data_IF_730687705140
#
_entry.id   IF_730687705140
#
_cell.length_a   1.000
_cell.length_b   1.000
_cell.length_c   1.000
_cell.angle_alpha   90.00
_cell.angle_beta   90.00
_cell.angle_gamma   90.00
#
_symmetry.space_group_name_H-M   'P 1'
#
loop_
_entity.id
_entity.type
_entity.pdbx_description
1 polymer ?
#
# COMPACT_ATOMS: atom_id res chain seq x y z
N UNK A 1 -43.07 -2.86 -43.35
CA UNK A 1 -41.23 -1.98 -42.75
C UNK A 1 -40.20 -3.07 -44.27
N UNK A 2 -40.06 -2.12 -45.40
CA UNK A 2 -38.86 -3.23 -46.60
C UNK A 2 -37.72 -3.40 -45.37
N UNK A 3 -37.28 -4.35 -45.09
CA UNK A 3 -35.94 -4.13 -44.81
C UNK A 3 -34.87 -3.89 -45.93
N UNK A 4 -34.04 -3.01 -46.37
CA UNK A 4 -33.07 -2.79 -47.97
C UNK A 4 -32.56 -4.32 -47.83
N UNK A 5 -32.52 -4.69 -49.10
CA UNK A 5 -31.69 -5.81 -49.43
C UNK A 5 -29.90 -5.47 -48.98
N UNK A 6 -29.86 -6.52 -48.18
CA UNK A 6 -28.24 -6.71 -47.91
C UNK A 6 -27.54 -6.53 -49.34
N UNK A 7 -26.36 -5.28 -49.34
CA UNK A 7 -25.05 -6.16 -50.19
C UNK A 7 -24.62 -7.45 -50.29
N UNK A 8 -24.87 -8.39 -50.86
CA UNK A 8 -23.85 -9.14 -50.85
C UNK A 8 -22.51 -8.58 -51.53
N UNK A 9 -21.63 -9.30 -50.72
CA UNK A 9 -19.94 -8.72 -50.11
C UNK A 9 -19.75 -10.79 -50.42
N UNK A 10 -18.72 -10.79 -51.91
CA UNK A 10 -17.52 -11.62 -51.76
C UNK A 10 -16.14 -11.22 -51.03
N UNK A 11 -16.34 -12.11 -50.32
CA UNK A 11 -14.90 -12.05 -49.23
C UNK A 11 -13.93 -13.41 -49.05
N UNK A 12 -12.58 -13.50 -49.31
CA UNK A 12 -11.84 -14.90 -50.15
C UNK A 12 -12.24 -15.88 -50.48
N UNK A 13 -13.47 -15.29 -51.62
CA UNK A 13 -14.12 -16.71 -52.37
C UNK A 13 -15.34 -17.18 -51.84
N UNK A 14 -15.53 -16.55 -50.45
CA UNK A 14 -16.75 -16.69 -50.01
C UNK A 14 -18.07 -15.26 -50.25
N UNK A 15 -19.20 -15.93 -50.52
CA UNK A 15 -20.30 -14.66 -50.72
C UNK A 15 -20.90 -14.66 -48.96
N UNK A 16 -21.28 -13.32 -48.63
CA UNK A 16 -22.05 -12.97 -47.47
C UNK A 16 -23.41 -12.69 -47.76
N UNK A 17 -24.08 -12.46 -47.07
CA UNK A 17 -25.92 -11.70 -47.45
C UNK A 17 -25.74 -10.76 -46.92
N UNK A 18 -24.30 -10.41 -45.78
CA UNK A 18 -24.43 -8.76 -45.46
C UNK A 18 -23.39 -8.66 -44.69
N UNK A 19 -22.81 -7.88 -44.46
CA UNK A 19 -21.27 -7.29 -43.85
C UNK A 19 -21.40 -7.62 -42.38
N UNK A 20 -22.72 -8.14 -41.50
CA UNK A 20 -23.44 -8.48 -40.77
C UNK A 20 -22.83 -9.91 -40.59
N UNK A 21 -22.80 -10.78 -40.91
CA UNK A 21 -22.77 -12.24 -41.24
C UNK A 21 -21.27 -12.48 -41.42
N UNK A 22 -20.75 -11.40 -42.21
CA UNK A 22 -19.17 -11.53 -42.79
C UNK A 22 -18.28 -10.90 -41.39
N UNK A 23 -18.85 -9.99 -40.49
CA UNK A 23 -18.51 -9.40 -38.99
C UNK A 23 -18.73 -11.02 -37.62
N UNK A 24 -19.68 -12.05 -38.24
CA UNK A 24 -19.99 -13.27 -37.65
C UNK A 24 -18.89 -14.18 -37.51
N UNK A 25 -19.06 -14.25 -38.83
CA UNK A 25 -17.77 -15.59 -39.58
C UNK A 25 -15.91 -14.49 -39.05
N UNK A 26 -15.84 -13.67 -38.84
CA UNK A 26 -14.32 -13.38 -39.08
C UNK A 26 -14.53 -12.86 -37.27
N UNK A 27 -15.30 -13.18 -36.60
CA UNK A 27 -15.40 -12.12 -35.15
C UNK A 27 -14.73 -11.20 -34.83
N UNK A 28 -15.18 -9.86 -35.85
CA UNK A 28 -15.14 -8.63 -36.22
C UNK A 28 -15.94 -7.52 -35.69
N UNK A 29 -15.01 -6.84 -35.00
CA UNK A 29 -16.15 -5.45 -34.45
C UNK A 29 -17.11 -4.86 -35.86
N UNK A 30 -18.31 -4.76 -36.31
CA UNK A 30 -19.06 -4.32 -37.05
C UNK A 30 -19.22 -2.83 -37.62
N UNK A 31 -18.76 -2.27 -36.39
CA UNK A 31 -18.40 -0.60 -36.72
C UNK A 31 -17.64 0.24 -37.23
N UNK A 32 -16.12 -0.40 -37.26
CA UNK A 32 -15.08 -0.10 -37.75
C UNK A 32 -15.09 -0.43 -39.30
N UNK A 33 -16.07 -2.00 -39.50
CA UNK A 33 -15.57 -2.37 -40.52
C UNK A 33 -16.53 -1.70 -41.80
N UNK A 34 -18.12 -1.18 -41.11
CA UNK A 34 -18.95 -0.49 -41.70
C UNK A 34 -18.58 1.02 -42.23
N UNK A 35 -17.88 1.55 -40.85
CA UNK A 35 -17.52 2.82 -41.20
C UNK A 35 -16.42 3.00 -42.74
N UNK A 36 -15.61 2.01 -42.90
CA UNK A 36 -14.76 1.88 -43.83
C UNK A 36 -15.45 1.40 -45.02
N UNK A 37 -15.69 0.49 -45.37
CA UNK A 37 -16.92 -0.40 -46.22
C UNK A 37 -17.48 1.04 -47.05
N UNK A 38 -18.39 1.43 -46.38
CA UNK A 38 -19.66 2.38 -46.57
C UNK A 38 -18.72 3.17 -47.60
N UNK A 39 -17.62 4.02 -47.21
CA UNK A 39 -16.62 5.15 -47.54
C UNK A 39 -15.96 4.83 -49.03
N UNK A 40 -14.97 3.47 -48.69
CA UNK A 40 -13.92 3.24 -49.98
C UNK A 40 -14.94 2.09 -50.63
N UNK A 41 -15.80 1.37 -50.42
CA UNK A 41 -16.58 0.16 -51.07
C UNK A 41 -15.55 -0.90 -51.40
N UNK A 42 -14.33 -0.99 -50.68
CA UNK A 42 -12.90 -2.28 -50.50
C UNK A 42 -13.37 -2.88 -49.09
N UNK A 43 -13.75 -4.35 -49.72
CA UNK A 43 -13.74 -5.11 -48.47
C UNK A 43 -12.93 -6.08 -47.59
N UNK A 44 -11.52 -5.69 -48.56
CA UNK A 44 -10.65 -6.64 -48.02
C UNK A 44 -9.82 -5.30 -47.13
N UNK A 45 -9.36 -3.99 -47.08
CA UNK A 45 -9.23 -2.96 -46.57
C UNK A 45 -9.66 -2.48 -45.46
N UNK A 46 -11.28 -2.92 -45.69
CA UNK A 46 -12.20 -2.85 -44.45
C UNK A 46 -11.79 -3.48 -43.42
N UNK A 47 -11.70 -4.73 -43.17
CA UNK A 47 -11.64 -6.65 -42.62
C UNK A 47 -10.65 -5.99 -42.21
N UNK A 48 -9.14 -5.93 -43.08
CA UNK A 48 -8.14 -5.22 -42.26
C UNK A 48 -7.97 -4.41 -41.41
N UNK A 49 -8.62 -3.26 -41.65
CA UNK A 49 -8.72 -2.28 -40.74
C UNK A 49 -9.49 -2.52 -39.36
N UNK A 50 -10.64 -3.32 -39.94
CA UNK A 50 -11.16 -4.11 -38.28
C UNK A 50 -10.25 -4.57 -37.28
N UNK A 51 -9.48 -5.79 -38.18
CA UNK A 51 -8.53 -6.50 -37.69
C UNK A 51 -8.02 -6.02 -36.80
N UNK A 52 -6.93 -4.88 -36.98
CA UNK A 52 -6.08 -3.73 -36.12
C UNK A 52 -6.53 -3.14 -35.53
N UNK A 53 -8.16 -2.71 -35.23
CA UNK A 53 -8.97 -2.42 -34.41
C UNK A 53 -9.39 -3.69 -33.25
N UNK A 54 -9.78 -5.03 -33.63
CA UNK A 54 -9.85 -6.02 -32.53
C UNK A 54 -8.68 -6.36 -32.15
N UNK A 55 -7.47 -6.52 -32.52
CA UNK A 55 -5.99 -6.26 -32.30
C UNK A 55 -5.50 -5.25 -31.43
N UNK A 56 -6.21 -3.85 -31.08
CA UNK A 56 -6.16 -3.07 -30.36
C UNK A 56 -5.15 -3.60 -29.18
N UNK A 57 -4.31 -3.20 -28.87
CA UNK A 57 -3.28 -4.07 -27.32
C UNK A 57 -4.27 -3.27 -26.50
N UNK A 58 -4.89 -4.15 -25.23
CA UNK A 58 -4.87 -3.52 -23.87
C UNK A 58 -4.16 -3.41 -23.46
N UNK A 59 -3.40 -2.28 -22.76
CA UNK A 59 -2.16 -1.90 -21.94
C UNK A 59 -2.48 -2.26 -20.73
N UNK A 60 -1.92 -2.92 -19.83
CA UNK A 60 -1.91 -2.73 -18.45
C UNK A 60 -1.01 -2.23 -18.14
N UNK A 61 -1.40 -1.08 -17.04
CA UNK A 61 -0.57 -0.30 -16.58
C UNK A 61 -0.46 -0.47 -14.86
N UNK A 62 0.14 -0.96 -13.87
CA UNK A 62 0.05 -1.20 -12.57
C UNK A 62 -1.50 -1.37 -12.13
N UNK A 63 -1.81 -2.39 -12.83
CA UNK A 63 -2.82 -3.09 -12.63
C UNK A 63 -4.17 -2.96 -12.95
N UNK A 64 -3.73 -1.49 -14.04
CA UNK A 64 -5.04 -0.65 -14.49
C UNK A 64 -5.02 -1.07 -15.93
N UNK A 65 -6.00 -1.34 -16.70
CA UNK A 65 -6.76 -1.51 -18.39
C UNK A 65 -6.58 -0.35 -19.04
N UNK A 66 -5.62 -0.40 -19.94
CA UNK A 66 -5.99 1.02 -20.76
C UNK A 66 -6.32 0.64 -22.62
N UNK A 67 -7.26 1.00 -22.94
CA UNK A 67 -8.08 0.63 -24.63
C UNK A 67 -7.00 1.54 -25.41
N UNK A 68 -6.33 2.39 -25.38
CA UNK A 68 -5.23 2.88 -26.06
C UNK A 68 -4.10 3.51 -25.46
N UNK A 69 -2.92 3.70 -25.83
CA UNK A 69 -1.70 4.84 -25.51
C UNK A 69 -2.07 6.22 -25.42
N UNK A 70 -3.16 6.55 -26.22
CA UNK A 70 -3.55 7.48 -25.31
C UNK A 70 -4.62 7.92 -24.43
N UNK A 71 -4.74 6.81 -24.32
CA UNK A 71 -6.16 7.12 -22.79
C UNK A 71 -4.75 7.35 -21.48
N UNK A 72 -3.75 6.32 -21.98
CA UNK A 72 -2.37 6.66 -20.52
C UNK A 72 -1.59 7.93 -20.77
N UNK A 73 -1.82 8.48 -22.31
CA UNK A 73 -1.19 9.59 -22.27
C UNK A 73 -1.36 11.06 -22.07
N UNK A 74 -3.40 10.75 -21.35
CA UNK A 74 -4.04 11.58 -21.15
C UNK A 74 -3.95 11.44 -19.44
N UNK A 75 -4.09 10.42 -18.87
CA UNK A 75 -4.02 10.17 -17.17
C UNK A 75 -2.62 10.29 -17.03
N UNK A 76 -1.69 10.43 -17.00
CA UNK A 76 -0.40 10.56 -17.26
C UNK A 76 0.33 11.97 -17.34
N UNK A 77 -0.43 12.74 -18.36
CA UNK A 77 -0.01 13.64 -18.67
C UNK A 77 1.14 14.06 -19.95
N UNK A 78 1.44 12.44 -20.40
CA UNK A 78 2.81 12.48 -21.54
C UNK A 78 1.77 12.71 -23.18
N UNK A 79 2.69 12.33 -23.53
CA UNK A 79 2.54 11.93 -25.29
C UNK A 79 2.28 10.68 -25.53
N UNK A 80 1.24 10.06 -26.60
CA UNK A 80 1.50 9.16 -27.01
C UNK A 80 2.22 8.53 -28.02
N UNK A 81 3.42 9.44 -28.36
CA UNK A 81 4.48 9.22 -29.24
C UNK A 81 5.69 8.94 -28.21
N UNK A 82 5.97 9.39 -27.25
CA UNK A 82 6.75 9.11 -26.15
C UNK A 82 6.55 8.01 -25.81
N UNK A 83 5.57 7.37 -25.23
CA UNK A 83 5.20 5.87 -24.46
C UNK A 83 5.32 4.99 -25.84
N UNK A 84 4.96 5.01 -27.41
CA UNK A 84 5.14 4.22 -28.00
C UNK A 84 6.86 4.28 -28.53
N UNK A 85 7.43 5.16 -28.26
CA UNK A 85 8.80 4.96 -28.49
C UNK A 85 9.83 4.08 -27.70
N UNK A 86 8.97 4.32 -26.39
CA UNK A 86 9.97 2.85 -25.04
C UNK A 86 9.35 1.99 -25.74
N UNK A 87 8.06 1.81 -25.98
CA UNK A 87 7.70 0.78 -26.39
C UNK A 87 8.34 0.15 -27.50
N UNK A 88 8.92 0.67 -28.17
CA UNK A 88 9.58 -0.04 -29.68
C UNK A 88 11.29 -0.31 -28.65
N UNK A 89 11.44 0.60 -28.26
CA UNK A 89 12.67 -0.17 -27.28
C UNK A 89 12.84 -1.46 -26.99
N UNK A 90 11.71 -2.09 -26.91
CA UNK A 90 11.45 -3.27 -26.18
C UNK A 90 10.84 -3.11 -24.67
N UNK A 91 10.49 -1.85 -23.68
CA UNK A 91 9.84 -1.70 -22.40
C UNK A 91 8.40 -2.18 -22.64
N UNK A 92 8.32 -2.63 -21.57
CA UNK A 92 6.75 -2.59 -21.05
C UNK A 92 6.35 -1.63 -20.33
N UNK A 93 5.04 -1.32 -20.55
CA UNK A 93 4.00 0.18 -20.74
C UNK A 93 4.37 0.66 -19.88
N UNK A 94 4.52 -0.55 -17.99
CA UNK A 94 4.58 0.03 -16.76
C UNK A 94 6.07 0.35 -16.88
N UNK A 95 7.29 0.11 -17.18
CA UNK A 95 8.51 1.01 -17.55
C UNK A 95 8.22 2.01 -18.03
N UNK A 96 8.06 1.78 -19.40
CA UNK A 96 7.67 3.18 -20.04
C UNK A 96 7.32 4.46 -19.09
N UNK A 97 5.99 4.32 -18.73
CA UNK A 97 5.25 5.25 -17.51
C UNK A 97 5.98 5.51 -16.28
N UNK A 98 6.72 4.19 -15.82
CA UNK A 98 7.61 4.45 -14.47
C UNK A 98 8.67 5.70 -14.76
N UNK A 99 9.58 5.21 -15.70
CA UNK A 99 11.03 6.49 -16.80
C UNK A 99 10.28 7.75 -16.85
N UNK A 100 9.69 7.53 -17.81
CA UNK A 100 8.68 9.09 -18.04
C UNK A 100 8.04 9.95 -16.92
N UNK A 101 7.49 9.26 -16.12
CA UNK A 101 7.25 9.96 -14.85
C UNK A 101 7.83 10.27 -13.86
N UNK A 102 9.08 9.84 -14.04
CA UNK A 102 10.50 10.39 -13.54
C UNK A 102 11.34 10.98 -14.01
N UNK A 103 11.34 11.43 -15.25
CA UNK A 103 12.68 11.95 -15.92
C UNK A 103 12.17 13.42 -16.57
N UNK A 104 10.92 13.51 -17.38
CA UNK A 104 9.93 14.14 -18.19
C UNK A 104 9.55 14.90 -17.46
N UNK A 105 9.07 15.86 -18.74
CA UNK A 105 8.24 17.25 -18.43
C UNK A 105 6.55 16.36 -18.69
N UNK A 106 5.60 16.98 -17.75
CA UNK A 106 4.59 15.78 -17.23
C UNK A 106 3.38 16.75 -17.03
N UNK A 107 2.53 16.67 -18.33
CA UNK A 107 1.30 17.91 -17.79
C UNK A 107 0.16 17.46 -16.96
N UNK A 108 -0.15 18.49 -15.78
CA UNK A 108 -0.95 17.77 -14.98
C UNK A 108 -1.68 19.16 -14.11
N UNK A 109 -2.83 19.30 -14.64
CA UNK A 109 -4.34 20.18 -14.20
C UNK A 109 -3.78 21.58 -14.82
N UNK A 110 -3.30 21.44 -16.52
CA UNK A 110 -2.86 22.16 -17.30
C UNK A 110 -1.49 23.45 -16.93
N UNK A 111 -0.77 22.43 -15.99
CA UNK A 111 0.36 23.12 -15.63
C UNK A 111 1.67 21.95 -16.38
N UNK A 112 2.59 22.46 -16.75
CA UNK A 112 4.07 21.16 -17.26
C UNK A 112 4.55 21.02 -15.77
N UNK A 113 5.03 20.25 -15.34
CA UNK A 113 6.18 19.73 -14.56
C UNK A 113 7.49 19.18 -14.85
N UNK A 114 8.87 19.26 -14.61
CA UNK A 114 9.59 18.44 -14.49
C UNK A 114 9.87 17.11 -13.32
N UNK A 115 9.00 16.15 -13.97
CA UNK A 115 9.02 14.71 -13.31
C UNK A 115 7.99 14.68 -12.21
N UNK A 116 7.83 13.82 -11.66
CA UNK A 116 6.79 13.53 -10.23
C UNK A 116 7.16 13.93 -8.68
N UNK A 117 8.82 14.67 -8.77
CA UNK A 117 9.01 15.33 -7.80
C UNK A 117 8.44 16.56 -7.57
N UNK A 118 8.77 17.15 -8.42
CA UNK A 118 8.17 18.83 -8.86
C UNK A 118 6.61 18.74 -8.69
N UNK A 119 5.85 17.71 -9.58
CA UNK A 119 4.22 17.53 -9.04
C UNK A 119 3.68 17.61 -7.54
N UNK A 120 4.55 16.73 -6.48
CA UNK A 120 4.45 16.37 -5.49
C UNK A 120 4.60 17.50 -4.27
N UNK A 121 5.47 17.93 -4.89
CA UNK A 121 6.28 19.05 -4.01
C UNK A 121 5.38 20.86 -4.08
N UNK A 122 4.65 20.71 -5.24
CA UNK A 122 4.00 21.41 -5.48
C UNK A 122 2.67 21.17 -4.98
N UNK A 123 2.09 19.87 -4.81
CA UNK A 123 1.09 20.02 -4.32
C UNK A 123 1.18 19.03 -2.58
N UNK A 124 2.75 19.77 -2.04
CA UNK A 124 2.65 19.36 -0.86
C UNK A 124 2.82 18.05 -0.51
N UNK A 125 2.89 17.35 -1.14
CA UNK A 125 3.05 15.86 -0.77
C UNK A 125 4.49 15.20 -0.84
N UNK A 126 4.94 14.20 0.00
CA UNK A 126 6.08 13.63 -0.29
C UNK A 126 6.11 12.50 -1.18
N UNK A 127 7.43 12.57 -1.87
CA UNK A 127 7.79 12.01 -3.50
C UNK A 127 7.43 10.87 -3.50
N UNK A 128 7.87 9.32 -1.97
CA UNK A 128 7.74 8.52 -1.98
C UNK A 128 6.13 8.08 -1.61
N UNK A 129 5.50 8.48 -1.03
CA UNK A 129 4.03 8.31 -1.12
C UNK A 129 3.39 8.26 -2.19
N UNK A 130 3.57 9.61 -3.30
CA UNK A 130 2.67 9.56 -4.72
C UNK A 130 3.48 8.49 -5.19
N UNK A 131 4.61 8.33 -5.42
CA UNK A 131 5.35 7.09 -6.23
C UNK A 131 4.65 5.79 -5.87
N UNK A 132 4.99 5.59 -4.25
CA UNK A 132 4.35 4.08 -4.30
C UNK A 132 2.65 3.84 -4.17
N UNK A 133 1.94 5.29 -3.87
CA UNK A 133 0.44 5.15 -4.05
C UNK A 133 0.36 4.05 -6.05
N UNK A 134 1.09 5.29 -6.90
CA UNK A 134 1.24 4.81 -8.21
C UNK A 134 1.54 3.67 -8.21
N UNK A 135 2.40 2.57 -7.77
CA UNK A 135 2.74 1.55 -7.67
C UNK A 135 1.36 0.38 -7.75
N UNK A 136 0.88 1.08 -6.90
CA UNK A 136 -0.02 -0.12 -6.18
C UNK A 136 -1.23 0.49 -7.27
N UNK A 137 -1.15 0.88 -7.93
CA UNK A 137 -2.45 1.16 -9.26
C UNK A 137 -3.16 2.39 -9.00
N UNK A 138 -3.41 3.04 -8.32
CA UNK A 138 -3.65 4.83 -7.82
C UNK A 138 -3.43 5.37 -9.24
N UNK A 139 -4.36 6.15 -9.63
CA UNK A 139 -4.14 7.22 -10.79
C UNK A 139 -3.69 8.07 -9.87
N UNK A 140 -3.22 9.27 -10.74
CA UNK A 140 -2.40 10.29 -10.87
C UNK A 140 -3.22 11.23 -9.97
N UNK A 141 -4.53 11.88 -10.19
CA UNK A 141 -5.28 12.58 -9.27
C UNK A 141 -5.52 11.42 -7.34
N UNK A 142 -5.59 10.60 -7.49
CA UNK A 142 -5.95 9.38 -6.16
C UNK A 142 -4.71 9.91 -5.43
N UNK A 143 -3.61 9.12 -6.56
CA UNK A 143 -2.18 9.08 -5.57
C UNK A 143 -1.87 10.62 -4.87
N UNK A 144 -2.10 12.04 -5.52
CA UNK A 144 -1.78 13.56 -4.99
C UNK A 144 -3.22 13.28 -4.33
N UNK A 145 -4.18 12.90 -4.34
CA UNK A 145 -4.97 13.88 -3.22
C UNK A 145 -6.03 12.91 -2.27
N UNK A 146 -6.05 11.75 -2.64
CA UNK A 146 -5.99 11.21 -1.39
C UNK A 146 -6.30 11.22 -0.46
N UNK A 147 -6.64 11.71 0.68
CA UNK A 147 -5.96 11.37 1.97
C UNK A 147 -5.77 10.74 3.00
N UNK A 148 -3.73 10.85 2.79
CA UNK A 148 -3.79 9.64 3.96
C UNK A 148 -4.70 9.32 5.31
N UNK A 149 -5.46 8.18 5.38
CA UNK A 149 -6.32 7.76 6.35
C UNK A 149 -4.46 8.01 7.45
N UNK A 150 -4.84 9.19 7.99
CA UNK A 150 -3.87 9.28 8.94
C UNK A 150 -4.38 8.28 10.31
N UNK A 151 -3.77 7.29 10.34
CA UNK A 151 -3.82 5.98 11.50
C UNK A 151 -3.47 7.12 12.89
N UNK A 152 -4.11 8.38 13.14
CA UNK A 152 -4.62 8.67 14.30
C UNK A 152 -5.38 7.93 14.82
N UNK A 153 -4.55 6.51 15.56
CA UNK A 153 -5.38 4.98 16.28
C UNK A 153 -6.30 5.78 17.20
N UNK A 154 -7.64 5.69 16.95
CA UNK A 154 -8.24 5.97 18.38
C UNK A 154 -7.46 6.74 19.57
N UNK A 155 -7.13 7.93 19.84
CA UNK A 155 -6.59 7.89 20.99
C UNK A 155 -7.67 7.71 22.42
N UNK A 156 -7.41 6.26 22.51
CA UNK A 156 -7.48 5.65 23.73
C UNK A 156 -7.93 6.12 25.26
N UNK A 157 -7.91 7.52 25.32
CA UNK A 157 -7.79 8.18 26.30
C UNK A 157 -8.63 7.19 27.51
N UNK A 158 -7.46 7.10 28.64
CA UNK A 158 -7.33 5.76 29.29
C UNK A 158 -7.47 6.97 30.74
N UNK A 159 -8.49 6.86 31.54
CA UNK A 159 -8.23 7.15 32.93
C UNK A 159 -7.88 6.21 33.74
N UNK A 160 -6.76 6.45 34.75
CA UNK A 160 -5.96 6.02 35.50
C UNK A 160 -5.84 6.68 37.11
N UNK A 161 -6.70 6.28 37.72
CA UNK A 161 -6.72 7.00 39.30
C UNK A 161 -7.16 8.26 39.76
N UNK A 162 -8.55 8.15 38.42
CA UNK A 162 -8.85 9.45 38.53
C UNK A 162 -8.14 10.74 37.54
N UNK A 163 -6.63 10.19 37.14
CA UNK A 163 -6.03 11.30 35.91
C UNK A 163 -6.20 10.68 34.78
N UNK A 164 -6.44 11.75 33.40
CA UNK A 164 -7.10 10.88 32.41
C UNK A 164 -5.32 10.77 31.54
N UNK A 165 -4.65 10.47 30.65
CA UNK A 165 -3.61 10.17 29.88
C UNK A 165 -4.42 9.88 28.24
N UNK A 166 -4.03 10.82 27.66
CA UNK A 166 -4.07 10.36 26.10
C UNK A 166 -3.64 9.72 25.46
N UNK A 167 -2.86 8.23 26.09
CA UNK A 167 -2.89 7.37 25.65
C UNK A 167 -2.46 6.14 27.39
N UNK A 168 -2.63 4.98 26.82
CA UNK A 168 -1.48 4.01 27.86
C UNK A 168 0.35 4.13 27.25
N UNK A 169 0.60 4.86 25.80
CA UNK A 169 2.05 5.07 26.18
C UNK A 169 2.13 6.36 26.91
N UNK A 170 1.19 7.60 27.30
CA UNK A 170 1.78 8.77 27.76
C UNK A 170 1.84 8.40 29.52
N UNK A 171 1.21 7.74 29.50
CA UNK A 171 0.86 6.94 31.16
C UNK A 171 2.46 6.00 31.28
N UNK A 172 2.67 5.54 30.60
CA UNK A 172 4.00 4.86 30.63
C UNK A 172 5.03 5.87 30.33
N UNK A 173 5.30 6.61 29.33
CA UNK A 173 6.16 7.67 29.46
C UNK A 173 6.33 8.46 31.07
N UNK A 174 5.18 9.02 31.72
CA UNK A 174 5.28 9.63 32.68
C UNK A 174 5.65 8.96 34.12
N UNK A 175 5.38 7.48 33.79
CA UNK A 175 5.79 6.74 35.20
C UNK A 175 7.41 5.93 34.89
N UNK A 176 7.49 6.58 33.43
CA UNK A 176 9.42 5.83 33.16
C UNK A 176 9.10 4.05 33.75
N UNK A 177 7.83 3.92 32.60
CA UNK A 177 7.16 2.60 32.58
C UNK A 177 7.63 2.33 31.06
N UNK A 178 8.51 0.96 30.42
CA UNK A 178 8.27 0.64 28.97
C UNK A 178 6.75 0.18 28.42
N UNK A 179 6.79 0.08 27.48
CA UNK A 179 5.39 0.19 27.03
C UNK A 179 5.24 -1.35 26.71
N UNK A 180 6.41 -1.82 26.30
CA UNK A 180 6.64 -3.57 26.14
C UNK A 180 6.14 -3.94 27.35
N UNK A 181 6.10 -3.79 29.21
CA UNK A 181 6.28 -3.98 29.99
C UNK A 181 4.62 -4.09 30.53
N UNK A 182 3.94 -3.18 30.10
CA UNK A 182 2.47 -2.81 29.82
C UNK A 182 1.91 -4.22 29.40
N UNK A 183 2.10 -3.94 28.14
CA UNK A 183 1.52 -4.89 27.25
C UNK A 183 1.83 -6.39 27.39
N UNK A 184 3.31 -7.07 27.77
CA UNK A 184 3.41 -7.85 28.28
C UNK A 184 2.75 -8.67 29.22
N UNK A 185 2.77 -7.43 30.41
CA UNK A 185 1.19 -7.78 31.83
C UNK A 185 -0.30 -8.52 30.82
N UNK A 186 -0.69 -7.52 29.84
CA UNK A 186 -1.58 -7.18 29.02
C UNK A 186 -1.78 -8.96 28.05
N UNK A 187 -0.71 -8.90 27.52
CA UNK A 187 -1.02 -10.01 26.52
C UNK A 187 -0.74 -11.68 26.89
N UNK A 188 0.62 -11.50 27.69
CA UNK A 188 0.83 -12.80 28.04
C UNK A 188 0.05 -13.36 29.33
N UNK A 189 -0.54 -12.50 30.61
CA UNK A 189 -0.82 -12.70 31.62
C UNK A 189 -2.27 -12.43 31.95
N UNK A 190 -2.62 -11.86 30.27
CA UNK A 190 -4.32 -11.62 30.46
C UNK A 190 -4.83 -10.65 31.29
N UNK A 191 -3.87 -9.55 31.87
CA UNK A 191 -4.04 -8.67 32.81
C UNK A 191 -5.39 -7.86 32.20
N UNK A 192 -5.99 -6.83 32.85
CA UNK A 192 -6.58 -4.95 32.27
C UNK A 192 -5.03 -4.38 32.55
N UNK A 193 -5.62 -3.11 31.67
CA UNK A 193 -4.69 -2.24 32.01
C UNK A 193 -4.08 -1.56 33.47
N UNK A 194 -5.13 -1.19 34.53
CA UNK A 194 -5.37 -0.50 35.65
C UNK A 194 -4.22 -1.58 36.86
N UNK A 195 -5.23 -2.75 36.29
CA UNK A 195 -4.28 -3.70 37.10
C UNK A 195 -2.79 -4.19 37.05
N UNK A 196 -2.28 -4.17 35.84
CA UNK A 196 -1.19 -4.18 35.07
C UNK A 196 -0.43 -3.12 35.51
N UNK A 197 -0.63 -1.95 35.24
CA UNK A 197 0.22 -0.53 35.98
C UNK A 197 0.12 -0.22 37.65
N UNK A 198 -0.69 -0.93 37.93
CA UNK A 198 -0.65 -1.05 39.68
C UNK A 198 0.29 -2.08 40.05
N UNK A 199 0.70 -2.88 39.46
CA UNK A 199 1.89 -4.41 39.82
C UNK A 199 2.95 -3.79 39.49
N UNK A 200 2.86 -2.84 38.23
CA UNK A 200 4.77 -2.29 37.28
C UNK A 200 4.69 -1.16 38.43
N UNK A 201 4.21 -0.23 38.87
CA UNK A 201 4.25 0.77 40.27
C UNK A 201 4.46 0.20 41.30
N UNK A 202 4.21 -0.64 41.79
CA UNK A 202 4.47 -1.30 43.06
C UNK A 202 5.90 -1.79 43.32
N UNK A 203 6.15 -2.69 42.04
CA UNK A 203 7.76 -3.30 41.68
C UNK A 203 8.43 -2.09 41.75
N UNK A 204 8.08 -1.22 41.51
CA UNK A 204 9.48 0.04 41.02
C UNK A 204 9.56 0.52 43.00
N UNK A 205 8.52 0.53 43.76
CA UNK A 205 8.37 0.99 44.58
C UNK A 205 9.36 0.00 45.61
N UNK A 206 8.49 -1.48 45.68
CA UNK A 206 9.31 -2.59 46.44
C UNK A 206 10.67 -2.70 45.86
N UNK A 207 10.83 -3.02 44.58
CA UNK A 207 12.12 -2.91 44.21
C UNK A 207 13.24 -1.72 44.61
N UNK A 208 13.14 -0.38 44.82
CA UNK A 208 13.67 0.93 45.26
C UNK A 208 13.92 1.27 43.91
N UNK A 209 13.63 0.97 42.48
CA UNK A 209 13.91 1.72 41.62
C UNK A 209 13.67 3.21 41.71
N UNK A 210 14.66 4.03 41.32
CA UNK A 210 14.24 5.39 41.16
C UNK A 210 13.48 6.10 39.89
N UNK A 211 12.23 6.72 40.81
CA UNK A 211 11.20 6.93 39.69
C UNK A 211 11.55 7.60 38.14
N UNK A 212 13.06 8.43 38.14
CA UNK A 212 13.17 8.56 36.97
C UNK A 212 13.95 7.22 35.91
N UNK A 213 14.36 6.48 36.66
CA UNK A 213 14.76 5.15 36.21
C UNK A 213 13.87 4.53 35.83
N UNK A 214 14.09 4.04 33.79
CA UNK A 214 12.92 3.59 33.50
C UNK A 214 13.01 1.92 33.08
N UNK A 215 12.01 1.13 33.54
CA UNK A 215 11.85 0.22 33.75
C UNK A 215 11.64 -0.70 32.41
N UNK A 216 12.53 -0.70 31.39
CA UNK A 216 12.39 -1.45 29.86
C UNK A 216 11.94 -3.30 30.02
N UNK A 217 12.42 -4.13 31.21
CA UNK A 217 12.25 -5.47 31.04
C UNK A 217 11.69 -5.42 32.55
N UNK A 218 10.98 -6.59 32.99
CA UNK A 218 11.36 -7.12 34.11
C UNK A 218 12.32 -7.98 34.52
N UNK A 219 12.79 -7.54 35.79
CA UNK A 219 14.24 -7.76 36.21
C UNK A 219 14.32 -8.93 36.71
N UNK A 220 14.42 -10.18 36.50
CA UNK A 220 14.52 -11.55 36.93
C UNK A 220 14.34 -11.55 38.50
N UNK A 221 15.25 -11.22 38.83
CA UNK A 221 15.72 -11.01 40.54
C UNK A 221 16.22 -9.61 40.82
N UNK A 222 15.50 -8.92 41.60
CA UNK A 222 16.13 -7.27 41.86
C UNK A 222 16.18 -6.89 43.37
N UNK A 223 16.93 -7.04 44.35
CA UNK A 223 16.86 -6.79 46.08
C UNK A 223 17.75 -5.43 46.18
N UNK A 224 16.94 -4.61 46.85
CA UNK A 224 17.47 -3.21 46.88
C UNK A 224 17.81 -2.12 46.01
N UNK A 225 17.28 -2.60 44.93
CA UNK A 225 17.93 -1.42 43.64
C UNK A 225 18.87 -2.17 42.41
N UNK A 226 19.79 -3.30 43.12
CA UNK A 226 20.16 -4.16 42.40
C UNK A 226 19.61 -5.27 41.75
N UNK A 227 20.05 -5.14 40.04
CA UNK A 227 19.58 -6.09 39.68
C UNK A 227 20.83 -7.25 39.10
N UNK A 228 19.86 -8.88 39.63
CA UNK A 228 20.54 -9.91 39.17
C UNK A 228 20.00 -10.77 38.39
N UNK A 229 21.17 -10.87 37.45
CA UNK A 229 20.76 -11.39 36.03
C UNK A 229 20.51 -13.51 36.70
N UNK A 230 21.30 -13.72 37.56
CA UNK A 230 21.29 -15.03 38.03
C UNK A 230 20.77 -15.16 39.40
N UNK A 231 20.35 -16.19 39.37
CA UNK A 231 20.26 -16.42 41.19
C UNK A 231 21.79 -17.04 41.78
N UNK A 232 22.47 -17.53 40.72
CA UNK A 232 23.89 -17.55 41.77
C UNK A 232 24.30 -16.14 41.60
N UNK A 233 24.57 -15.04 41.13
CA UNK A 233 24.74 -13.66 41.14
C UNK A 233 24.15 -13.57 42.40
N UNK A 234 23.19 -13.39 42.59
CA UNK A 234 22.18 -13.21 44.07
C UNK A 234 22.85 -14.27 45.59
N UNK A 235 22.88 -15.51 45.32
CA UNK A 235 23.48 -16.41 45.93
C UNK A 235 24.53 -15.82 46.96
N UNK A 236 25.74 -14.99 45.70
CA UNK A 236 27.17 -15.02 46.15
C UNK A 236 27.01 -13.54 46.56
N UNK A 237 26.08 -12.82 46.38
CA UNK A 237 26.22 -11.50 47.06
C UNK A 237 25.58 -11.69 48.29
N UNK A 238 25.00 -12.74 48.83
CA UNK A 238 23.91 -13.15 49.79
C UNK A 238 24.50 -13.99 50.83
N UNK A 239 25.93 -14.49 50.22
CA UNK A 239 27.04 -14.95 51.15
C UNK A 239 26.29 -16.68 51.15
N UNK A 240 25.23 -16.93 50.67
CA UNK A 240 24.66 -18.25 50.48
C UNK A 240 24.49 -19.20 49.14
N UNK A 241 24.38 -20.48 49.45
CA UNK A 241 24.42 -21.93 48.35
C UNK A 241 23.01 -21.39 47.69
N UNK A 242 23.48 -21.33 46.35
CA UNK A 242 22.11 -21.37 45.27
C UNK A 242 21.30 -22.75 45.71
N UNK A 243 21.43 -23.97 46.31
CA UNK A 243 20.89 -24.64 47.17
C UNK A 243 19.95 -24.27 48.00
N UNK A 244 20.87 -23.48 48.76
CA UNK A 244 19.93 -22.89 50.00
C UNK A 244 18.18 -22.01 49.74
N UNK A 245 18.99 -21.04 48.68
CA UNK A 245 17.90 -20.36 47.78
C UNK A 245 16.86 -21.04 47.45
N UNK A 246 17.04 -22.49 46.62
CA UNK A 246 16.29 -23.16 46.24
C UNK A 246 15.41 -24.30 47.43
N UNK A 247 16.21 -24.07 48.29
CA UNK A 247 15.46 -25.16 49.22
C UNK A 247 14.61 -24.41 50.17
N UNK A 248 14.61 -22.88 50.41
CA UNK A 248 14.07 -22.30 51.35
C UNK A 248 12.57 -21.84 49.82
N UNK A 249 13.29 -21.34 48.76
CA UNK A 249 11.86 -21.23 47.54
C UNK A 249 11.03 -22.79 47.90
N UNK A 250 11.21 -23.47 47.84
CA UNK A 250 10.34 -24.80 47.43
C UNK A 250 9.99 -25.42 49.44
N UNK A 251 10.66 -25.00 50.48
CA UNK A 251 9.77 -24.67 51.49
C UNK A 251 8.65 -23.73 51.91
N UNK A 252 8.71 -22.75 51.43
CA UNK A 252 7.56 -21.64 51.84
C UNK A 252 7.26 -20.83 50.64
N UNK A 253 7.28 -21.46 49.40
CA UNK A 253 6.25 -21.43 47.97
C UNK A 253 4.93 -22.04 47.86
#
# INVERSE_FOLDING_TARGET
MKRRKGHEIDYAGKKYVSLHELCDDLDLPYSPLAHKYYRTKDIEQSVERAKKVKDAQTYTVWGREYKSLTDIAKEYGTSAAVISKRLQDGKTAEEAIAEIIQKETLSFCGKEFHGLAQIANFYGKDYSLVWERLKYGMSMEEALFLPIRQMNKPQYEITYRGKIYQSKRAFARENNIGIVCIREMMENHGLDFETAADILLEIKEKAGIPAEQMITRFPMCMIRGKEYRTLVELAAELKISAAAVSTYKNRNG
#
